data_IF_611265577843
#
_entry.id   IF_611265577843
#
_cell.length_a   1.000
_cell.length_b   1.000
_cell.length_c   1.000
_cell.angle_alpha   90.00
_cell.angle_beta   90.00
_cell.angle_gamma   90.00
#
_symmetry.space_group_name_H-M   'P 1'
#
loop_
_entity.id
_entity.type
_entity.pdbx_description
1 polymer ?
#
# COMPACT_ATOMS: atom_id res chain seq x y z
N UNK A 1 -6.88 21.08 13.61
CA UNK A 1 -5.64 20.88 14.02
C UNK A 1 -5.33 19.16 13.93
N UNK A 2 -3.89 18.84 13.08
CA UNK A 2 -3.58 17.72 13.29
C UNK A 2 -3.88 17.23 14.99
N UNK A 3 -4.53 15.96 14.96
CA UNK A 3 -4.34 15.60 16.33
C UNK A 3 -3.19 14.76 16.61
N UNK A 4 -3.24 15.34 17.84
CA UNK A 4 -1.87 14.45 18.61
C UNK A 4 -1.99 13.01 18.41
N UNK A 5 -1.03 12.57 17.91
CA UNK A 5 -1.26 11.07 17.80
C UNK A 5 -0.19 10.78 18.62
N UNK A 6 0.44 10.29 19.97
CA UNK A 6 1.59 10.12 20.29
C UNK A 6 2.72 8.50 19.91
N UNK A 7 1.61 7.92 19.25
CA UNK A 7 2.55 6.75 18.18
C UNK A 7 2.40 7.34 17.14
N UNK A 8 3.83 6.57 16.76
CA UNK A 8 4.96 6.96 15.43
C UNK A 8 4.33 5.43 14.87
N UNK A 9 4.92 6.05 13.23
CA UNK A 9 4.25 4.93 12.57
C UNK A 9 5.59 3.75 12.37
N UNK A 10 6.63 4.24 12.98
CA UNK A 10 7.85 3.16 13.56
C UNK A 10 7.52 2.41 14.58
N UNK A 11 6.72 2.86 15.70
CA UNK A 11 6.29 2.19 16.87
C UNK A 11 5.40 1.10 16.28
N UNK A 12 4.35 1.21 15.37
CA UNK A 12 3.06 0.52 14.92
C UNK A 12 3.94 -0.17 13.98
N UNK A 13 4.82 -0.16 12.59
CA UNK A 13 5.72 -1.44 12.29
C UNK A 13 6.97 -2.24 13.08
N UNK A 14 7.09 -1.46 14.72
CA UNK A 14 7.32 -2.41 15.69
C UNK A 14 6.64 -3.15 16.07
N UNK A 15 5.52 -2.68 16.51
CA UNK A 15 4.17 -3.29 16.92
C UNK A 15 3.93 -4.95 16.13
N UNK A 16 3.42 -4.58 15.03
CA UNK A 16 3.28 -5.08 13.85
C UNK A 16 4.19 -6.45 13.97
N UNK A 17 5.52 -6.60 13.80
CA UNK A 17 6.59 -7.37 13.29
C UNK A 17 6.47 -8.22 14.53
N UNK A 18 7.03 -7.60 16.03
CA UNK A 18 7.46 -8.30 17.25
C UNK A 18 5.95 -8.95 18.06
N UNK A 19 4.83 -8.28 17.58
CA UNK A 19 4.03 -8.54 18.64
C UNK A 19 2.90 -9.19 18.16
N UNK A 20 2.23 -8.96 16.86
CA UNK A 20 1.83 -9.47 15.89
C UNK A 20 1.98 -10.58 14.88
N UNK A 21 3.25 -10.32 15.33
CA UNK A 21 4.55 -11.58 14.46
C UNK A 21 4.38 -11.35 12.99
N UNK A 22 4.03 -10.15 12.39
CA UNK A 22 3.83 -9.83 11.12
C UNK A 22 5.27 -9.82 10.27
N UNK A 23 5.59 -10.71 9.42
CA UNK A 23 6.40 -10.59 8.23
C UNK A 23 6.53 -9.32 7.67
N UNK A 24 6.94 -8.24 8.22
CA UNK A 24 6.75 -7.00 7.19
C UNK A 24 7.69 -7.16 6.11
N UNK A 25 8.76 -7.93 5.93
CA UNK A 25 9.85 -8.04 4.80
C UNK A 25 9.21 -8.66 3.90
N UNK A 26 8.37 -9.94 4.14
CA UNK A 26 7.66 -11.24 3.27
C UNK A 26 6.81 -9.77 2.60
N UNK A 27 5.94 -8.63 3.34
CA UNK A 27 4.93 -8.37 2.63
C UNK A 27 5.22 -7.21 1.25
N UNK A 28 6.40 -7.17 1.67
CA UNK A 28 7.45 -5.26 1.53
C UNK A 28 7.61 -6.32 -0.16
N UNK A 29 8.64 -7.83 -0.26
CA UNK A 29 8.46 -8.57 -1.16
C UNK A 29 7.03 -8.70 -2.22
N UNK A 30 6.12 -9.05 -1.52
CA UNK A 30 4.89 -9.37 -1.83
C UNK A 30 4.37 -8.23 -3.09
N UNK A 31 4.21 -7.36 -2.23
CA UNK A 31 4.48 -6.09 -2.76
C UNK A 31 5.36 -5.54 -3.98
N UNK A 32 6.70 -5.50 -3.64
CA UNK A 32 7.77 -5.60 -4.93
C UNK A 32 6.97 -6.60 -6.57
N UNK A 33 7.11 -7.72 -6.22
CA UNK A 33 6.71 -8.89 -6.66
C UNK A 33 5.37 -8.30 -7.64
N UNK A 34 3.86 -8.01 -7.18
CA UNK A 34 2.98 -7.99 -7.97
C UNK A 34 3.12 -6.07 -8.92
N UNK A 35 4.26 -5.54 -8.14
CA UNK A 35 3.81 -3.97 -8.99
C UNK A 35 5.32 -4.02 -9.43
N UNK A 36 5.86 -4.98 -9.36
CA UNK A 36 7.86 -4.86 -10.72
C UNK A 36 7.39 -4.32 -12.43
N UNK A 37 6.58 -5.14 -12.51
CA UNK A 37 6.31 -5.15 -14.11
C UNK A 37 5.68 -3.92 -14.42
N UNK A 38 4.60 -3.65 -13.64
CA UNK A 38 3.65 -2.17 -13.88
C UNK A 38 4.79 -0.63 -13.95
N UNK A 39 6.24 -1.00 -12.77
CA UNK A 39 6.72 0.00 -12.47
C UNK A 39 7.55 0.25 -13.72
N UNK A 40 8.49 -1.14 -14.18
CA UNK A 40 9.12 -0.62 -15.43
C UNK A 40 8.76 -0.89 -16.23
N UNK A 41 7.19 -0.74 -16.46
CA UNK A 41 6.55 -0.10 -17.25
C UNK A 41 6.15 1.56 -17.43
N UNK A 42 6.79 2.16 -16.59
CA UNK A 42 6.47 3.64 -16.58
C UNK A 42 4.84 3.73 -15.89
N UNK A 43 4.32 2.59 -15.40
CA UNK A 43 2.79 3.42 -15.59
C UNK A 43 3.29 4.01 -14.35
N UNK A 44 1.61 4.24 -13.86
CA UNK A 44 1.30 5.74 -12.47
C UNK A 44 0.26 4.91 -11.88
N UNK A 45 0.57 3.78 -12.04
CA UNK A 45 -0.24 2.96 -10.94
C UNK A 45 -1.16 1.31 -11.29
N UNK A 46 -1.25 0.56 -10.52
CA UNK A 46 -1.95 -0.70 -11.01
C UNK A 46 -3.32 -0.80 -10.23
N UNK A 47 -4.07 -1.67 -10.58
CA UNK A 47 -5.24 -2.36 -10.23
C UNK A 47 -5.18 -3.61 -10.38
N UNK A 48 -5.39 -4.40 -9.62
CA UNK A 48 -4.83 -5.71 -8.87
C UNK A 48 -6.48 -5.91 -8.01
N UNK A 49 -7.52 -6.72 -8.54
CA UNK A 49 -8.09 -7.32 -7.68
C UNK A 49 -8.93 -6.24 -6.84
N UNK A 50 -9.10 -6.34 -5.32
CA UNK A 50 -9.45 -4.78 -4.89
C UNK A 50 -8.61 -4.08 -4.37
N UNK A 51 -7.63 -4.18 -4.35
CA UNK A 51 -6.30 -3.16 -4.16
C UNK A 51 -5.78 -2.02 -5.27
N UNK A 52 -5.74 -1.63 -5.20
CA UNK A 52 -4.98 0.02 -6.25
C UNK A 52 -3.83 0.27 -5.59
N UNK A 53 -2.67 0.35 -6.36
CA UNK A 53 -1.63 0.50 -6.01
C UNK A 53 -1.04 1.81 -7.09
N UNK A 54 -0.90 3.04 -6.03
CA UNK A 54 -0.21 4.42 -6.75
C UNK A 54 1.13 4.46 -6.73
N UNK A 55 1.70 4.86 -8.04
CA UNK A 55 3.06 4.82 -7.92
C UNK A 55 3.27 6.38 -8.22
N UNK A 56 4.64 6.75 -7.43
CA UNK A 56 5.25 8.12 -7.67
C UNK A 56 7.10 7.98 -7.87
N UNK A 57 7.89 8.26 -8.84
CA UNK A 57 8.79 8.34 -8.92
C UNK A 57 9.60 7.17 -8.95
N UNK A 58 9.20 6.25 -9.35
CA UNK A 58 9.41 4.77 -9.69
C UNK A 58 9.24 3.78 -8.44
N UNK A 59 8.39 4.54 -7.79
CA UNK A 59 7.94 3.75 -6.20
C UNK A 59 6.40 3.58 -6.26
N UNK A 60 6.26 2.48 -5.05
CA UNK A 60 4.83 2.50 -4.60
C UNK A 60 4.85 3.11 -3.68
N UNK A 61 3.76 4.12 -3.23
CA UNK A 61 3.27 5.58 -2.47
C UNK A 61 2.41 5.42 -1.62
N UNK A 62 1.02 4.45 -2.60
CA UNK A 62 0.02 4.15 -1.55
C UNK A 62 -0.68 3.28 -2.18
N UNK A 63 -1.48 2.50 -1.10
CA UNK A 63 -1.80 1.21 -1.68
C UNK A 63 -3.85 1.30 -0.62
N UNK A 64 -4.54 1.29 -1.63
CA UNK A 64 -5.70 1.53 -1.46
C UNK A 64 -6.67 0.13 -1.69
N UNK A 65 -7.81 -0.08 -1.27
CA UNK A 65 -8.85 -0.78 -1.70
C UNK A 65 -9.29 -0.25 -2.86
N UNK A 66 -9.33 -1.69 -3.80
CA UNK A 66 -9.97 -0.41 -5.11
C UNK A 66 -11.39 -1.28 -5.10
N UNK A 67 -12.10 -0.09 -4.25
CA UNK A 67 -13.84 -0.23 -4.25
C UNK A 67 -14.16 0.55 -5.02
N UNK A 68 -15.24 0.33 -6.14
CA UNK A 68 -16.33 1.44 -6.65
C UNK A 68 -16.72 2.20 -5.58
N UNK A 69 -16.18 3.79 -5.47
CA UNK A 69 -17.19 4.24 -4.74
C UNK A 69 -18.13 4.62 -5.45
N UNK A 70 -19.18 4.19 -5.66
CA UNK A 70 -20.59 4.34 -5.99
C UNK A 70 -20.13 4.52 -8.00
N UNK A 71 -20.95 3.02 -8.33
CA UNK A 71 -21.12 2.86 -9.32
C UNK A 71 -22.77 3.70 -9.41
N UNK A 72 -22.81 5.08 -10.26
CA UNK A 72 -24.04 5.33 -10.16
C UNK A 72 -24.08 4.20 -12.01
N UNK A 73 -25.56 4.11 -11.74
CA UNK A 73 -26.08 3.89 -12.77
C UNK A 73 -26.80 5.05 -13.44
N UNK A 74 -26.78 5.60 -14.50
CA UNK A 74 -27.18 6.58 -15.12
C UNK A 74 -26.58 6.67 -16.76
#
# INVERSE_FOLDING_TARGET
MPEFHPVTDHAVLRYMERVLEIDVGAVRDLIRRETETALLAGAVGLRSDAIRYVFADGKVVTIMPSGRPGGRHG
#
